data_IF_813908335565
#
_entry.id   IF_813908335565
#
_cell.length_a   1.000
_cell.length_b   1.000
_cell.length_c   1.000
_cell.angle_alpha   90.00
_cell.angle_beta   90.00
_cell.angle_gamma   90.00
#
_symmetry.space_group_name_H-M   'P 1'
#
loop_
_entity.id
_entity.type
_entity.pdbx_description
1 polymer ?
#
# COMPACT_ATOMS: atom_id res chain seq x y z
N UNK A 1 15.54 1.03 14.97
CA UNK A 1 14.67 1.97 13.68
C UNK A 1 13.44 1.39 13.41
N UNK A 2 12.16 2.00 13.35
CA UNK A 2 11.31 1.13 12.80
C UNK A 2 11.42 0.98 11.44
N UNK A 3 10.83 0.05 10.73
CA UNK A 3 10.80 -0.07 9.35
C UNK A 3 10.03 0.73 8.51
N UNK A 4 10.46 1.56 7.74
CA UNK A 4 9.12 2.77 7.11
C UNK A 4 8.37 1.79 6.30
N UNK A 5 7.01 2.18 7.42
CA UNK A 5 5.80 1.60 6.66
C UNK A 5 5.23 2.30 5.13
N UNK A 6 4.67 1.46 4.07
CA UNK A 6 3.83 1.52 2.98
C UNK A 6 3.14 0.54 2.10
N UNK A 7 2.27 1.68 1.28
CA UNK A 7 0.77 1.15 0.90
C UNK A 7 1.23 1.16 -0.81
N UNK A 8 1.29 -0.21 -1.26
CA UNK A 8 1.67 -0.86 -2.65
C UNK A 8 3.22 -0.97 -2.47
N UNK A 9 3.71 -0.75 -3.34
CA UNK A 9 5.47 -1.04 -3.97
C UNK A 9 5.62 0.03 -4.82
N UNK A 10 7.22 0.39 -4.72
CA UNK A 10 7.49 1.49 -5.18
C UNK A 10 7.49 1.07 -6.93
N UNK A 11 7.60 -0.15 -7.82
CA UNK A 11 7.14 -0.87 -8.97
C UNK A 11 5.75 -0.05 -9.46
N UNK A 12 5.01 -0.39 -8.91
CA UNK A 12 3.23 -0.18 -9.26
C UNK A 12 3.31 1.16 -8.23
N UNK A 13 3.82 2.10 -8.54
CA UNK A 13 3.37 3.19 -7.96
C UNK A 13 1.33 4.18 -8.10
N UNK A 14 1.22 3.92 -9.78
CA UNK A 14 -0.07 3.94 -10.18
C UNK A 14 -1.10 2.94 -9.65
N UNK A 15 -2.07 3.16 -8.54
CA UNK A 15 -2.76 2.26 -8.17
C UNK A 15 -4.06 1.87 -9.09
N UNK A 16 -4.46 2.34 -9.72
CA UNK A 16 -5.39 1.95 -11.00
C UNK A 16 -4.79 1.30 -12.20
N UNK A 17 -3.53 0.54 -12.58
CA UNK A 17 -2.79 0.26 -13.34
C UNK A 17 -3.14 -1.36 -12.28
N UNK A 18 -3.08 -1.54 -11.32
CA UNK A 18 -3.13 -2.46 -10.98
C UNK A 18 -4.88 -3.63 -11.30
N UNK A 19 -5.83 -2.63 -11.51
CA UNK A 19 -6.98 -3.13 -12.30
C UNK A 19 -6.75 -4.63 -13.97
N UNK A 20 -5.95 -2.87 -14.50
CA UNK A 20 -5.59 -3.60 -16.00
C UNK A 20 -4.82 -5.07 -15.82
N UNK A 21 -3.59 -5.08 -14.85
CA UNK A 21 -3.12 -6.13 -14.49
C UNK A 21 -3.55 -7.53 -13.51
N UNK A 22 -4.49 -6.75 -12.91
CA UNK A 22 -5.72 -8.10 -12.65
C UNK A 22 -6.36 -8.77 -13.51
N UNK A 23 -6.91 -7.64 -14.61
CA UNK A 23 -7.53 -8.45 -15.83
C UNK A 23 -6.84 -9.13 -16.71
N UNK A 24 -5.73 -8.86 -16.58
CA UNK A 24 -4.60 -9.54 -17.56
C UNK A 24 -4.52 -10.85 -16.87
N UNK A 25 -3.64 -10.80 -15.60
CA UNK A 25 -3.56 -11.95 -14.82
C UNK A 25 -4.34 -13.05 -15.13
N UNK A 26 -6.16 -12.73 -14.55
CA UNK A 26 -7.57 -13.35 -14.39
C UNK A 26 -7.67 -14.22 -15.52
N UNK A 27 -7.15 -13.37 -17.19
CA UNK A 27 -7.48 -14.23 -18.22
C UNK A 27 -5.88 -14.63 -19.13
N UNK A 28 -4.93 -14.87 -18.25
CA UNK A 28 -4.01 -15.66 -18.32
C UNK A 28 -3.84 -16.79 -17.93
N UNK A 29 -2.85 -17.98 -18.69
CA UNK A 29 -2.49 -18.94 -17.91
C UNK A 29 -1.49 -18.62 -16.57
N UNK A 30 -1.20 -17.81 -16.46
CA UNK A 30 -0.49 -17.36 -15.04
C UNK A 30 -1.42 -18.02 -13.68
N UNK A 31 -2.57 -16.87 -14.13
CA UNK A 31 -3.68 -17.42 -12.90
C UNK A 31 -3.71 -18.68 -11.88
N UNK A 32 -3.27 -18.73 -10.90
CA UNK A 32 -2.97 -19.48 -9.50
C UNK A 32 -1.73 -20.41 -10.05
N UNK A 33 -0.89 -20.23 -10.68
CA UNK A 33 0.09 -20.15 -11.42
C UNK A 33 1.43 -19.48 -11.37
N UNK A 34 1.67 -18.80 -10.49
CA UNK A 34 2.59 -17.54 -10.88
C UNK A 34 4.15 -17.52 -10.52
N UNK A 35 3.88 -18.65 -9.43
CA UNK A 35 5.77 -19.48 -8.85
C UNK A 35 6.05 -19.68 -9.75
N UNK A 36 7.40 -19.22 -9.95
CA UNK A 36 8.56 -19.32 -10.76
C UNK A 36 9.01 -18.77 -11.28
N UNK A 37 10.38 -18.81 -12.03
CA UNK A 37 11.21 -17.80 -12.86
C UNK A 37 10.57 -17.39 -14.04
N UNK A 38 10.03 -18.75 -15.26
CA UNK A 38 9.43 -18.20 -16.15
C UNK A 38 8.35 -18.22 -16.31
N UNK A 39 7.51 -18.21 -15.29
CA UNK A 39 6.17 -18.06 -14.84
C UNK A 39 5.82 -16.64 -15.16
N UNK A 40 6.78 -16.16 -13.75
CA UNK A 40 7.29 -14.44 -13.43
C UNK A 40 7.64 -13.73 -14.44
N UNK A 41 8.72 -14.16 -15.67
CA UNK A 41 9.12 -13.82 -16.78
C UNK A 41 8.08 -13.50 -17.48
N UNK A 42 7.11 -14.41 -18.03
CA UNK A 42 6.26 -14.71 -19.09
C UNK A 42 5.12 -13.50 -18.38
N UNK A 43 4.43 -13.34 -17.14
CA UNK A 43 3.58 -12.76 -16.99
C UNK A 43 4.37 -10.84 -16.69
N UNK A 44 5.75 -10.83 -16.61
CA UNK A 44 5.82 -9.73 -17.23
C UNK A 44 5.74 -8.94 -18.43
N UNK A 45 6.15 -10.11 -19.08
CA UNK A 45 6.07 -10.28 -20.64
C UNK A 45 4.34 -9.40 -21.42
N UNK A 46 3.82 -10.37 -20.78
CA UNK A 46 2.13 -10.11 -21.04
C UNK A 46 1.64 -8.25 -20.39
N UNK A 47 2.05 -8.41 -19.26
CA UNK A 47 2.06 -7.18 -18.98
C UNK A 47 2.51 -5.63 -19.75
N UNK A 48 4.10 -6.20 -20.00
CA UNK A 48 4.29 -5.38 -20.93
C UNK A 48 3.76 -5.36 -22.95
N UNK A 49 3.70 -6.10 -23.03
CA UNK A 49 2.75 -6.60 -24.42
C UNK A 49 0.93 -5.61 -24.13
N UNK A 50 0.21 -5.53 -23.22
CA UNK A 50 -0.73 -5.22 -22.75
C UNK A 50 -0.49 -3.56 -22.31
N UNK A 51 0.50 -2.68 -22.65
CA UNK A 51 1.18 -1.97 -22.31
C UNK A 51 0.83 -1.13 -20.69
N UNK A 52 0.34 -1.94 -19.91
CA UNK A 52 0.10 -2.20 -18.56
C UNK A 52 1.44 -2.10 -17.79
N UNK A 53 2.86 -2.39 -18.07
CA UNK A 53 4.15 -2.21 -17.87
C UNK A 53 4.96 -1.97 -18.98
N UNK A 54 5.83 -0.71 -18.80
CA UNK A 54 7.05 -0.17 -19.88
C UNK A 54 8.15 -0.93 -19.16
N UNK A 55 8.80 -1.93 -20.05
CA UNK A 55 9.82 -3.11 -19.91
C UNK A 55 10.99 -2.23 -20.94
N UNK A 56 11.41 -1.56 -21.26
CA UNK A 56 12.44 -1.15 -22.46
C UNK A 56 13.23 -2.71 -22.94
N UNK A 57 13.33 -3.06 -21.28
CA UNK A 57 15.09 -4.22 -21.27
C UNK A 57 14.23 -5.19 -21.91
N UNK A 58 12.91 -5.76 -22.18
CA UNK A 58 12.13 -6.21 -22.84
C UNK A 58 11.98 -6.78 -24.22
N UNK A 59 11.88 -5.03 -24.41
CA UNK A 59 12.07 -4.34 -26.25
C UNK A 59 13.22 -4.94 -26.60
N UNK A 60 14.62 -4.39 -26.37
CA UNK A 60 15.83 -4.89 -26.35
C UNK A 60 16.24 -6.56 -26.24
N UNK A 61 15.52 -7.13 -26.00
CA UNK A 61 16.33 -8.79 -25.73
C UNK A 61 15.07 -9.32 -24.78
N UNK A 62 13.90 -9.89 -25.56
CA UNK A 62 12.97 -10.99 -25.17
C UNK A 62 13.69 -12.13 -24.53
N UNK A 63 15.09 -12.60 -24.51
CA UNK A 63 15.26 -13.78 -24.08
C UNK A 63 15.64 -13.68 -22.28
N UNK A 64 15.88 -12.66 -22.07
CA UNK A 64 16.68 -11.83 -20.60
C UNK A 64 15.57 -12.42 -19.90
N UNK A 65 16.20 -12.73 -17.93
CA UNK A 65 14.97 -13.02 -17.66
C UNK A 65 14.39 -11.61 -16.66
N UNK A 66 13.27 -11.43 -16.76
CA UNK A 66 12.34 -10.27 -15.72
C UNK A 66 11.53 -11.01 -14.82
N UNK A 67 11.86 -12.11 -14.04
CA UNK A 67 11.37 -12.57 -13.45
C UNK A 67 11.05 -11.01 -11.78
N UNK A 68 11.85 -10.63 -11.78
CA UNK A 68 12.39 -9.60 -11.16
C UNK A 68 10.81 -8.24 -10.94
N UNK A 69 10.73 -8.41 -12.22
CA UNK A 69 9.18 -7.26 -12.47
C UNK A 69 7.91 -8.28 -12.37
N UNK A 70 7.98 -9.61 -12.81
CA UNK A 70 6.53 -10.29 -12.56
C UNK A 70 6.24 -10.47 -10.95
N UNK A 71 7.88 -10.21 -10.13
CA UNK A 71 7.53 -10.62 -8.97
C UNK A 71 6.96 -9.15 -7.95
N UNK A 72 7.24 -8.08 -8.66
CA UNK A 72 7.11 -6.56 -8.14
C UNK A 72 5.35 -7.05 -8.25
N UNK A 73 5.13 -7.30 -9.65
CA UNK A 73 4.09 -6.73 -9.93
C UNK A 73 2.76 -8.01 -8.95
N UNK A 74 2.86 -9.58 -9.03
CA UNK A 74 2.78 -10.38 -8.05
C UNK A 74 2.37 -10.03 -6.50
N UNK A 75 3.51 -9.06 -5.98
CA UNK A 75 3.42 -8.61 -4.28
C UNK A 75 2.87 -6.87 -4.68
N UNK A 76 2.65 -6.55 -5.67
CA UNK A 76 1.49 -5.62 -5.58
C UNK A 76 0.17 -5.98 -5.56
N UNK A 77 -0.30 -6.54 -6.45
CA UNK A 77 -1.83 -7.20 -6.45
C UNK A 77 -2.10 -8.08 -4.94
N UNK A 78 -0.97 -8.39 -4.60
CA UNK A 78 -1.60 -9.36 -3.56
C UNK A 78 -1.45 -9.12 -2.01
N UNK A 79 -0.07 -7.43 -1.87
CA UNK A 79 -0.71 -7.35 -0.72
C UNK A 79 -2.06 -6.39 -0.44
N UNK A 80 -2.95 -5.69 -1.23
CA UNK A 80 -3.98 -5.58 -0.83
C UNK A 80 -5.16 -6.67 -0.83
N UNK A 81 -4.46 -7.42 -0.85
CA UNK A 81 -6.05 -8.85 -1.24
C UNK A 81 -6.60 -8.67 -2.47
N UNK A 82 -5.97 -8.59 -3.58
CA UNK A 82 -6.66 -8.40 -4.50
C UNK A 82 -6.29 -9.83 -5.38
N UNK A 83 -5.17 -10.95 -4.85
CA UNK A 83 -5.17 -11.68 -5.21
C UNK A 83 -4.50 -12.64 -3.76
N UNK A 84 -4.47 -13.74 -3.89
CA UNK A 84 -4.48 -15.02 -2.95
C UNK A 84 -2.72 -14.78 -2.23
N UNK A 85 -2.58 -14.68 -1.62
CA UNK A 85 -0.85 -14.50 -1.22
C UNK A 85 -0.68 -15.67 -1.49
N UNK A 86 1.11 -15.77 -1.60
CA UNK A 86 1.58 -17.05 -1.60
C UNK A 86 2.24 -16.91 0.08
N UNK A 87 2.33 -18.01 1.14
CA UNK A 87 3.05 -18.09 1.99
C UNK A 87 4.12 -19.31 2.12
N UNK A 88 3.20 -20.28 1.25
CA UNK A 88 4.46 -21.39 1.64
C UNK A 88 6.03 -21.48 0.74
N UNK A 89 6.73 -21.11 0.99
CA UNK A 89 8.28 -21.04 0.51
C UNK A 89 8.18 -22.60 -0.23
N UNK A 90 8.34 -22.35 -1.73
CA UNK A 90 8.80 -23.66 -2.52
C UNK A 90 7.13 -24.42 -2.98
N UNK A 91 6.16 -24.15 -2.62
CA UNK A 91 4.80 -24.25 -2.86
C UNK A 91 4.85 -23.81 -4.25
N UNK A 92 3.99 -24.13 -4.91
CA UNK A 92 3.77 -23.87 -6.99
C UNK A 92 2.42 -24.28 -7.10
N UNK A 93 1.41 -25.14 -6.43
CA UNK A 93 0.54 -25.21 -7.30
C UNK A 93 -0.66 -25.96 -6.08
N UNK A 94 -1.81 -26.00 -6.35
CA UNK A 94 -2.93 -25.72 -5.62
C UNK A 94 -3.09 -24.98 -4.42
N UNK A 95 -3.55 -25.16 -3.19
CA UNK A 95 -3.60 -24.48 -2.10
C UNK A 95 -3.03 -24.50 -1.12
N UNK A 96 -2.27 -23.72 -1.06
CA UNK A 96 -1.50 -23.14 -0.33
C UNK A 96 -1.69 -23.87 1.57
N UNK A 97 -0.58 -24.17 1.53
CA UNK A 97 -0.98 -25.22 2.95
C UNK A 97 -1.48 -24.48 4.20
N UNK A 98 -1.18 -23.05 4.09
CA UNK A 98 -1.59 -22.51 5.37
C UNK A 98 -2.93 -22.08 4.96
N UNK A 99 -3.54 -22.27 3.82
CA UNK A 99 -5.03 -22.26 3.81
C UNK A 99 -5.71 -22.95 3.74
N UNK A 100 -5.23 -24.18 4.18
CA UNK A 100 -6.14 -25.63 3.61
C UNK A 100 -7.46 -25.42 5.24
N UNK A 101 -6.99 -25.27 5.92
CA UNK A 101 -8.20 -25.27 7.41
C UNK A 101 -9.18 -23.79 6.87
N UNK A 102 -8.53 -22.64 7.04
CA UNK A 102 -8.99 -21.78 6.69
C UNK A 102 -10.53 -22.04 5.21
N UNK A 103 -9.70 -22.50 3.88
CA UNK A 103 -10.92 -22.95 2.76
C UNK A 103 -12.11 -23.55 3.42
N UNK A 104 -11.58 -24.79 4.32
CA UNK A 104 -12.70 -25.40 5.00
C UNK A 104 -13.33 -24.61 5.42
N UNK A 105 -13.28 -23.49 5.73
CA UNK A 105 -14.35 -22.75 7.12
C UNK A 105 -15.06 -21.65 5.92
N UNK A 106 -14.14 -20.75 4.89
CA UNK A 106 -14.59 -20.57 4.06
C UNK A 106 -14.24 -20.46 3.13
N UNK A 107 -15.29 -21.23 1.89
CA UNK A 107 -15.41 -22.32 0.72
C UNK A 107 -15.26 -21.13 -0.61
N UNK A 108 -15.69 -19.61 -0.19
CA UNK A 108 -15.59 -18.89 -1.25
C UNK A 108 -14.24 -18.38 -1.92
N UNK A 109 -13.31 -18.57 -0.86
CA UNK A 109 -11.67 -18.30 -1.03
C UNK A 109 -11.15 -19.75 -1.55
N UNK A 110 -10.39 -19.53 -2.64
CA UNK A 110 -9.42 -20.77 -3.26
C UNK A 110 -8.77 -21.21 -2.58
N UNK A 111 -7.69 -20.36 -1.92
CA UNK A 111 -6.33 -20.59 -0.89
C UNK A 111 -5.58 -20.70 -2.05
N UNK A 112 -5.88 -20.85 -3.32
CA UNK A 112 -4.56 -21.16 -4.59
C UNK A 112 -3.80 -19.70 -4.70
N UNK A 113 -2.66 -20.25 -4.61
CA UNK A 113 -1.58 -18.63 -4.50
C UNK A 113 -1.82 -17.71 -6.08
N UNK A 114 -2.11 -16.62 -6.12
CA UNK A 114 -2.30 -15.82 -7.04
C UNK A 114 -3.35 -16.06 -8.31
N UNK A 115 -4.31 -16.76 -7.35
CA UNK A 115 -6.17 -16.46 -8.18
C UNK A 115 -6.50 -15.56 -7.55
N UNK A 116 -7.30 -14.59 -8.21
CA UNK A 116 -8.16 -13.55 -8.01
C UNK A 116 -9.29 -13.81 -6.49
N UNK A 117 -9.17 -12.93 -5.52
CA UNK A 117 -9.68 -12.97 -4.66
C UNK A 117 -11.35 -12.55 -4.85
N UNK A 118 -12.20 -12.49 -4.21
CA UNK A 118 -13.67 -11.87 -4.06
C UNK A 118 -13.34 -10.08 -4.39
N UNK A 119 -12.13 -9.49 -3.47
CA UNK A 119 -11.92 -8.13 -3.48
C UNK A 119 -11.14 -7.99 -5.14
N UNK A 120 -10.59 -8.92 -5.24
CA UNK A 120 -9.98 -8.79 -7.00
C UNK A 120 -10.77 -9.03 -7.81
N UNK A 121 -12.02 -9.64 -7.22
CA UNK A 121 -13.16 -9.96 -8.69
C UNK A 121 -14.38 -8.27 -8.74
N UNK A 122 -14.49 -7.61 -7.73
CA UNK A 122 -14.88 -6.44 -7.35
C UNK A 122 -13.64 -5.27 -8.37
N UNK A 123 -12.32 -5.55 -7.78
CA UNK A 123 -11.54 -4.41 -8.67
C UNK A 123 -12.27 -4.78 -10.08
N UNK A 124 -11.81 -5.86 -10.56
CA UNK A 124 -12.52 -6.02 -12.04
C UNK A 124 -13.13 -5.30 -12.79
N UNK A 125 -14.16 -6.07 -12.00
CA UNK A 125 -15.71 -5.47 -12.24
C UNK A 125 -15.89 -3.65 -12.51
N UNK A 126 -14.62 -2.83 -11.23
CA UNK A 126 -14.80 -1.78 -11.51
C UNK A 126 -14.55 -1.15 -12.40
N UNK A 127 -16.10 -0.65 -13.51
CA UNK A 127 -15.87 -0.08 -14.92
C UNK A 127 -15.85 1.26 -14.47
N UNK A 128 -15.37 2.24 -13.49
CA UNK A 128 -15.83 3.74 -13.02
C UNK A 128 -14.58 3.88 -12.32
N UNK A 129 -14.47 5.17 -12.22
CA UNK A 129 -13.06 5.61 -11.50
C UNK A 129 -13.94 5.66 -9.87
N UNK A 130 -15.14 6.09 -9.85
CA UNK A 130 -15.98 6.40 -8.52
C UNK A 130 -15.88 4.57 -7.79
N UNK A 131 -16.18 3.62 -8.67
CA UNK A 131 -15.98 2.38 -8.22
C UNK A 131 -15.26 2.24 -7.83
N UNK A 132 -14.13 2.66 -8.13
CA UNK A 132 -12.18 1.73 -8.35
C UNK A 132 -12.12 1.95 -6.88
N UNK A 133 -12.14 3.40 -6.77
CA UNK A 133 -12.13 4.16 -5.42
C UNK A 133 -12.54 3.36 -4.88
N UNK A 134 -14.05 2.90 -4.40
CA UNK A 134 -14.60 2.37 -3.24
C UNK A 134 -13.73 0.99 -3.34
N UNK A 135 -13.39 0.20 -4.16
CA UNK A 135 -12.55 -1.15 -4.36
C UNK A 135 -11.44 -0.94 -3.18
N UNK A 136 -10.81 -0.04 -3.71
CA UNK A 136 -9.52 0.52 -2.91
C UNK A 136 -9.77 1.07 -0.99
N UNK A 137 -10.99 1.91 -1.54
CA UNK A 137 -11.04 2.40 0.19
C UNK A 137 -11.13 1.58 1.21
N UNK A 138 -12.03 0.25 0.84
CA UNK A 138 -12.49 -1.34 1.43
C UNK A 138 -10.92 -2.03 1.29
N UNK A 139 -10.37 -2.43 0.73
CA UNK A 139 -8.88 -2.95 0.75
C UNK A 139 -8.27 -1.79 1.78
N UNK A 140 -8.25 -0.71 1.78
CA UNK A 140 -7.42 0.14 2.54
C UNK A 140 -7.78 0.11 4.56
N UNK A 141 -9.24 0.19 4.43
CA UNK A 141 -9.90 -0.21 5.78
C UNK A 141 -9.42 -1.67 6.00
N UNK A 142 -9.40 -2.17 5.30
CA UNK A 142 -9.18 -3.82 5.82
C UNK A 142 -7.79 -3.94 6.38
N UNK A 143 -6.69 -3.09 5.57
CA UNK A 143 -5.35 -3.23 5.36
C UNK A 143 -4.64 -2.82 6.32
N UNK A 144 -3.96 -3.54 7.21
CA UNK A 144 -3.04 -3.54 8.85
C UNK A 144 -1.86 -4.09 8.44
N UNK A 145 -0.99 -3.41 9.60
CA UNK A 145 0.31 -3.94 9.73
C UNK A 145 0.99 -4.04 11.13
N UNK A 146 1.98 -5.25 11.25
CA UNK A 146 2.63 -6.31 10.66
C UNK A 146 0.91 -7.34 10.45
N UNK A 147 1.18 -8.13 9.55
CA UNK A 147 -0.14 -9.22 9.23
C UNK A 147 0.95 -10.60 8.92
N UNK A 148 0.19 -11.82 8.84
CA UNK A 148 0.64 -12.95 8.00
C UNK A 148 1.34 -12.47 6.59
N UNK A 149 0.78 -11.70 6.11
CA UNK A 149 1.80 -10.87 4.67
C UNK A 149 2.91 -10.82 4.91
N UNK A 150 2.76 -9.28 5.91
CA UNK A 150 3.97 -8.44 6.42
C UNK A 150 4.30 -8.91 7.46
N UNK A 151 5.30 -9.63 8.10
CA UNK A 151 5.91 -9.75 9.17
C UNK A 151 7.40 -9.42 9.02
N UNK A 152 7.92 -8.66 8.56
CA UNK A 152 8.98 -7.46 8.40
C UNK A 152 8.59 -6.31 9.70
N UNK A 153 7.52 -5.78 9.83
CA UNK A 153 7.15 -4.98 10.84
C UNK A 153 7.19 -5.32 12.68
N UNK A 154 7.96 -4.71 13.56
CA UNK A 154 8.12 -4.81 14.78
C UNK A 154 7.84 -4.30 15.73
N UNK A 155 6.19 -3.62 15.39
CA UNK A 155 5.06 -2.97 16.00
C UNK A 155 3.97 -3.65 16.32
N UNK A 156 3.06 -3.28 17.03
CA UNK A 156 1.87 -3.78 17.40
C UNK A 156 0.73 -3.24 16.24
N UNK A 157 -0.23 -4.52 15.82
CA UNK A 157 -0.43 -3.89 15.13
C UNK A 157 -1.31 -2.85 14.31
N UNK A 158 -1.52 -1.78 13.50
CA UNK A 158 -2.50 -0.85 13.29
C UNK A 158 -2.53 -0.57 12.01
N UNK A 159 -3.74 0.22 11.37
CA UNK A 159 -4.14 0.64 10.00
C UNK A 159 -3.27 1.65 9.39
N UNK A 160 -2.80 1.69 8.58
CA UNK A 160 -1.75 3.29 7.91
C UNK A 160 -2.83 3.95 7.64
N UNK A 161 -3.97 3.33 7.05
CA UNK A 161 -5.56 4.74 6.42
C UNK A 161 -5.67 4.69 8.21
N UNK A 162 -6.22 4.65 8.93
CA UNK A 162 -6.77 4.95 10.37
C UNK A 162 -5.86 6.06 10.78
N UNK A 163 -4.11 5.38 10.82
CA UNK A 163 -2.92 6.68 11.11
C UNK A 163 -2.98 7.63 10.82
N UNK A 164 -3.28 7.85 9.57
CA UNK A 164 -3.31 9.10 8.86
C UNK A 164 -4.77 9.90 9.00
N UNK A 165 -5.46 9.34 9.22
CA UNK A 165 -7.22 9.73 9.86
C UNK A 165 -7.14 10.29 11.08
N UNK A 166 -6.44 9.63 12.07
CA UNK A 166 -6.72 10.08 13.48
C UNK A 166 -5.60 11.92 13.13
N UNK A 167 -4.00 11.52 12.74
CA UNK A 167 -3.50 12.25 12.39
C UNK A 167 -4.23 13.86 12.08
N UNK A 168 -4.60 13.79 11.17
CA UNK A 168 -5.63 15.55 10.42
C UNK A 168 -6.17 15.13 11.37
N UNK A 169 -7.01 14.58 11.62
CA UNK A 169 -8.43 14.75 12.35
C UNK A 169 -7.50 15.69 13.67
N UNK A 170 -6.60 15.43 14.50
CA UNK A 170 -5.59 15.77 15.02
C UNK A 170 -4.98 17.63 15.31
N UNK A 171 -4.59 17.63 13.83
CA UNK A 171 -4.78 18.57 13.45
C UNK A 171 -5.63 19.32 13.61
N UNK A 172 -6.80 19.15 12.67
CA UNK A 172 -7.62 20.21 12.57
C UNK A 172 -8.27 20.89 14.47
N UNK A 173 -8.40 19.11 14.81
CA UNK A 173 -8.99 19.94 16.65
C UNK A 173 -8.01 20.87 17.18
N UNK A 174 -6.50 20.56 16.96
CA UNK A 174 -5.85 21.79 17.34
C UNK A 174 -5.46 22.64 16.98
N UNK A 175 -6.43 23.49 15.63
CA UNK A 175 -6.50 24.21 14.84
C UNK A 175 -5.59 24.86 13.72
N UNK A 176 -4.94 24.00 13.73
CA UNK A 176 -3.67 23.49 12.49
C UNK A 176 -4.27 23.81 11.32
N UNK A 177 -3.27 23.50 9.68
CA UNK A 177 -3.63 23.58 8.60
C UNK A 177 -3.99 21.71 8.56
N UNK A 178 -5.12 20.90 8.35
CA UNK A 178 -5.48 19.80 8.02
C UNK A 178 -4.99 19.09 6.60
N UNK A 179 -3.91 19.08 6.90
CA UNK A 179 -2.95 18.71 5.39
C UNK A 179 -2.03 18.03 5.32
N UNK A 180 -1.66 17.05 5.13
CA UNK A 180 -0.43 16.48 5.32
C UNK A 180 0.49 16.44 4.09
N UNK A 181 1.44 17.08 3.96
CA UNK A 181 2.82 17.31 3.16
C UNK A 181 3.49 16.40 2.61
N UNK A 182 3.91 16.22 1.18
CA UNK A 182 4.94 15.26 0.85
C UNK A 182 6.25 15.27 1.70
N UNK A 183 6.59 16.12 2.13
CA UNK A 183 8.09 16.30 3.14
C UNK A 183 7.40 15.22 4.46
N UNK A 184 6.40 16.47 5.20
CA UNK A 184 5.66 15.32 6.27
C UNK A 184 5.83 13.96 6.17
N UNK A 185 4.97 13.28 5.33
CA UNK A 185 4.51 11.85 4.50
C UNK A 185 6.01 11.23 4.82
N UNK A 186 6.83 11.79 4.37
CA UNK A 186 8.10 11.27 4.52
C UNK A 186 9.23 10.86 5.76
N UNK A 187 8.50 11.74 6.78
CA UNK A 187 8.81 11.36 8.20
C UNK A 187 7.74 10.38 8.46
N UNK A 188 6.69 10.60 8.73
CA UNK A 188 5.19 10.04 8.88
C UNK A 188 5.26 8.86 8.98
N UNK A 189 5.62 8.51 7.93
CA UNK A 189 5.82 6.75 7.82
C UNK A 189 6.72 6.01 8.67
N UNK A 190 7.55 6.97 9.49
CA UNK A 190 8.25 5.76 10.45
C UNK A 190 7.68 6.38 12.09
N UNK A 191 6.64 6.79 12.07
CA UNK A 191 5.32 7.07 12.99
C UNK A 191 4.63 5.80 12.95
N UNK A 192 3.94 5.37 14.64
CA UNK A 192 3.07 4.69 14.74
C UNK A 192 2.32 5.19 15.68
N UNK A 193 0.79 4.29 16.20
CA UNK A 193 0.06 4.35 16.73
C UNK A 193 0.63 5.04 18.58
N UNK A 194 1.49 4.19 18.76
CA UNK A 194 2.34 4.61 19.88
C UNK A 194 3.05 5.76 20.41
N UNK A 195 3.49 6.51 19.45
CA UNK A 195 4.24 7.32 19.34
C UNK A 195 3.08 8.77 20.17
N UNK A 196 1.71 8.41 19.87
CA UNK A 196 0.98 9.39 20.02
C UNK A 196 0.48 10.39 19.58
N UNK A 197 -0.32 10.07 19.18
CA UNK A 197 -1.50 11.63 17.78
C UNK A 197 -0.83 12.96 18.45
N UNK A 198 -0.71 12.94 19.61
CA UNK A 198 -0.60 14.49 20.28
C UNK A 198 1.21 14.88 19.79
N UNK A 199 1.55 13.52 20.50
CA UNK A 199 3.55 13.89 19.97
C UNK A 199 3.36 13.67 18.49
N UNK A 200 2.55 13.34 17.47
CA UNK A 200 3.25 13.44 16.39
C UNK A 200 2.93 14.66 15.47
N UNK A 201 1.45 15.21 15.53
CA UNK A 201 0.95 16.54 15.25
C UNK A 201 1.83 17.64 15.95
N UNK A 202 2.40 17.54 17.04
CA UNK A 202 3.19 18.65 17.79
C UNK A 202 4.81 18.55 16.92
N UNK A 203 4.85 17.58 16.69
CA UNK A 203 6.33 17.40 16.07
C UNK A 203 6.04 17.65 14.09
N UNK A 204 4.63 17.99 13.80
CA UNK A 204 4.50 18.03 12.26
C UNK A 204 4.37 19.92 12.32
N UNK A 205 4.00 20.25 13.66
CA UNK A 205 4.06 21.34 13.67
C UNK A 205 4.83 22.42 13.67
N UNK A 206 5.77 21.80 14.59
CA UNK A 206 7.38 22.40 14.79
C UNK A 206 8.21 22.22 13.15
N UNK A 207 7.74 21.06 12.34
CA UNK A 207 8.64 21.13 11.21
C UNK A 207 7.93 22.33 10.61
N UNK A 208 6.96 22.77 10.12
CA UNK A 208 6.44 23.47 9.83
C UNK A 208 6.89 24.82 10.31
N UNK A 209 6.91 25.13 11.04
CA UNK A 209 7.81 26.14 11.81
C UNK A 209 9.19 26.61 11.55
N UNK A 210 9.68 25.56 12.04
CA UNK A 210 11.25 25.30 11.66
C UNK A 210 11.33 25.85 9.76
N UNK A 211 10.74 24.91 8.99
CA UNK A 211 10.73 25.05 7.61
C UNK A 211 10.55 26.23 7.27
N UNK A 212 9.44 27.34 7.78
CA UNK A 212 9.32 28.53 7.67
C UNK A 212 10.37 29.56 7.67
N UNK A 213 10.81 29.35 8.79
CA UNK A 213 11.82 30.22 9.19
C UNK A 213 13.24 29.86 8.57
N UNK A 214 13.18 28.77 7.39
CA UNK A 214 14.78 27.90 7.14
C UNK A 214 14.84 28.62 5.68
N UNK A 215 16.19 29.02 5.74
CA UNK A 215 16.53 30.38 4.45
C UNK A 215 16.51 28.90 3.10
N UNK A 216 16.43 27.75 3.51
CA UNK A 216 16.72 26.24 2.65
C UNK A 216 16.14 25.65 3.26
N UNK A 217 14.93 25.50 2.81
CA UNK A 217 14.00 24.29 3.11
C UNK A 217 14.51 23.19 2.44
N UNK A 218 14.96 22.90 1.38
CA UNK A 218 15.10 21.52 0.69
C UNK A 218 16.43 21.21 1.76
N UNK A 219 17.67 21.56 1.90
CA UNK A 219 18.66 21.64 2.67
C UNK A 219 17.93 20.55 4.21
N UNK A 220 17.27 21.36 4.93
CA UNK A 220 16.37 21.23 5.90
C UNK A 220 15.67 20.24 6.01
N UNK A 221 14.90 19.92 4.82
CA UNK A 221 13.83 18.40 4.56
C UNK A 221 15.12 17.16 4.64
N UNK A 222 16.01 17.94 3.83
CA UNK A 222 17.10 16.33 3.58
C UNK A 222 17.80 16.26 4.93
N UNK A 223 18.47 17.39 5.91
CA UNK A 223 19.09 16.99 7.07
C UNK A 223 18.19 16.07 8.30
N UNK A 224 16.58 16.43 7.83
CA UNK A 224 15.80 16.12 8.67
C UNK A 224 15.68 14.54 8.67
N UNK A 225 15.49 13.96 7.35
CA UNK A 225 15.84 12.94 6.72
C UNK A 225 16.83 11.71 7.23
N UNK A 226 18.15 12.35 6.52
CA UNK A 226 19.21 12.16 7.43
C UNK A 226 19.31 11.84 8.83
N UNK A 227 18.93 12.21 9.44
CA UNK A 227 18.87 12.42 10.74
C UNK A 227 18.08 11.38 11.16
N UNK A 228 16.79 10.91 10.77
CA UNK A 228 15.81 10.12 10.91
C UNK A 228 16.57 8.52 10.90
N UNK A 229 17.79 8.22 9.95
CA UNK A 229 18.33 7.70 8.97
C UNK A 229 19.54 7.31 9.47
N UNK A 230 19.77 7.73 10.60
CA UNK A 230 21.22 7.58 11.15
C UNK A 230 22.07 7.73 9.91
N UNK A 231 21.97 9.20 9.15
CA UNK A 231 23.07 9.41 8.47
C UNK A 231 23.11 8.31 7.04
N UNK A 232 22.26 7.83 6.65
CA UNK A 232 22.13 6.64 5.37
C UNK A 232 21.37 7.14 4.62
N UNK A 233 21.80 7.96 4.03
CA UNK A 233 21.47 8.47 2.71
C UNK A 233 20.62 8.23 1.57
N UNK A 234 20.67 6.69 1.16
CA UNK A 234 19.87 5.80 0.47
C UNK A 234 18.70 5.55 1.36
N UNK A 235 18.32 5.10 2.45
CA UNK A 235 17.31 4.84 3.02
C UNK A 235 16.52 6.70 3.02
N UNK A 236 17.04 7.67 3.09
CA UNK A 236 16.84 8.92 3.43
C UNK A 236 15.92 9.25 2.19
N UNK A 237 16.26 9.00 1.06
CA UNK A 237 15.60 9.09 -0.31
C UNK A 237 14.54 7.54 -0.14
N UNK A 238 15.09 6.70 -0.13
CA UNK A 238 13.65 6.10 -0.06
C UNK A 238 12.63 6.15 0.46
N UNK A 239 12.94 7.21 1.65
CA UNK A 239 11.40 7.52 2.47
C UNK A 239 11.01 8.35 1.57
N UNK A 240 11.17 9.26 0.31
CA UNK A 240 11.11 10.34 -0.57
C UNK A 240 9.90 9.24 -1.48
N UNK A 241 10.34 8.11 -1.61
CA UNK A 241 10.17 6.85 -2.89
C UNK A 241 8.34 6.01 -2.14
N UNK A 242 8.53 6.09 -0.94
CA UNK A 242 7.49 5.66 0.07
C UNK A 242 6.43 6.85 0.39
N UNK A 243 7.24 7.93 -0.11
CA UNK A 243 6.17 9.24 0.92
C UNK A 243 4.89 9.22 -0.83
N UNK A 244 5.46 9.11 -2.12
CA UNK A 244 4.61 9.25 -3.07
C UNK A 244 4.11 7.99 -3.51
N UNK A 245 4.88 7.16 -3.47
CA UNK A 245 3.35 5.70 -3.29
C UNK A 245 2.63 5.40 -2.23
N UNK A 246 3.03 5.83 -1.17
CA UNK A 246 1.56 6.30 -0.02
C UNK A 246 0.71 7.54 -0.43
N UNK A 247 1.30 8.26 -0.88
CA UNK A 247 0.04 9.46 -1.30
C UNK A 247 -0.66 9.22 -2.54
N UNK A 248 -0.20 8.31 -3.43
CA UNK A 248 -0.97 7.81 -4.58
C UNK A 248 -1.92 6.86 -4.62
N UNK A 249 -1.77 6.11 -3.81
CA UNK A 249 -2.62 4.65 -3.17
C UNK A 249 -3.77 5.45 -2.10
N UNK A 250 -3.38 6.17 -1.07
CA UNK A 250 -4.26 7.26 -0.34
C UNK A 250 -5.64 7.78 -1.29
N UNK A 251 -4.74 8.54 -2.37
CA UNK A 251 -5.46 9.28 -3.32
C UNK A 251 -6.40 8.08 -3.88
N UNK A 252 -5.95 7.08 -4.32
CA UNK A 252 -6.98 6.34 -5.22
C UNK A 252 -8.23 5.61 -4.46
N UNK A 253 -7.94 5.79 -3.20
CA UNK A 253 -9.57 5.66 -1.96
C UNK A 253 -10.64 6.51 -2.57
N UNK A 254 -10.56 7.84 -3.26
CA UNK A 254 -10.97 9.04 -3.06
C UNK A 254 -11.70 9.38 -1.56
N UNK A 255 -10.56 8.97 -0.48
CA UNK A 255 -10.94 9.67 1.08
C UNK A 255 -10.23 10.92 0.29
N UNK A 256 -9.07 10.98 0.08
CA UNK A 256 -8.36 12.40 0.09
C UNK A 256 -7.89 12.67 -1.57
N UNK A 257 -7.85 13.85 -1.43
CA UNK A 257 -7.50 14.56 -2.56
C UNK A 257 -6.26 15.66 -2.18
N UNK A 258 -5.74 16.22 -3.59
CA UNK A 258 -4.59 16.92 -3.51
C UNK A 258 -4.67 18.60 -2.75
N UNK A 259 -3.78 18.97 -1.98
CA UNK A 259 -3.64 19.86 -1.56
C UNK A 259 -1.90 20.60 -1.64
N UNK A 260 -1.50 21.26 -2.76
CA UNK A 260 -0.59 21.60 -3.44
C UNK A 260 0.38 20.33 -3.61
N UNK A 261 1.36 20.27 -2.63
CA UNK A 261 2.34 18.42 -2.96
C UNK A 261 1.96 17.78 -1.49
N UNK A 262 0.67 17.77 -1.22
CA UNK A 262 0.05 17.12 -0.05
C UNK A 262 -1.31 16.73 -0.42
N UNK A 263 -1.81 16.22 0.85
CA UNK A 263 -3.05 15.35 0.56
C UNK A 263 -3.79 16.17 1.72
N UNK A 264 -5.13 16.35 1.52
CA UNK A 264 -6.00 16.15 2.59
C UNK A 264 -7.37 15.64 2.53
N UNK A 265 -8.05 15.32 3.56
CA UNK A 265 -9.36 14.93 3.52
C UNK A 265 -10.00 15.32 2.16
N UNK A 266 -11.13 14.55 1.45
CA UNK A 266 -11.68 15.02 0.77
C UNK A 266 -12.90 15.81 1.27
N UNK A 267 -13.87 17.00 1.07
CA UNK A 267 -14.39 17.50 2.07
C UNK A 267 -15.74 16.58 1.97
N UNK A 268 -16.27 16.19 0.97
CA UNK A 268 -17.24 15.55 1.00
C UNK A 268 -17.47 14.08 1.92
N UNK A 269 -16.59 13.92 2.25
CA UNK A 269 -16.07 12.41 2.61
C UNK A 269 -15.86 12.54 3.93
N UNK A 270 -16.32 13.67 5.11
CA UNK A 270 -15.75 14.05 6.59
C UNK A 270 -16.94 12.76 7.16
N UNK A 271 -18.04 12.95 6.96
CA UNK A 271 -18.60 11.95 7.78
C UNK A 271 -18.43 10.40 7.49
N UNK A 272 -17.67 9.89 6.21
CA UNK A 272 -17.43 9.28 6.43
C UNK A 272 -15.81 8.87 7.24
N UNK A 273 -15.17 9.63 7.00
CA UNK A 273 -13.82 9.38 8.09
C UNK A 273 -14.46 9.69 9.43
N UNK A 274 -15.38 10.33 9.85
CA UNK A 274 -16.06 10.14 11.29
C UNK A 274 -16.48 9.09 11.37
N UNK A 275 -17.19 8.38 10.98
CA UNK A 275 -17.76 6.94 10.79
C UNK A 275 -16.67 5.84 11.56
N UNK A 276 -15.47 5.67 10.31
CA UNK A 276 -14.25 5.21 10.12
C UNK A 276 -13.38 5.40 11.63
N UNK A 277 -13.36 6.51 12.50
CA UNK A 277 -12.90 6.53 13.69
C UNK A 277 -13.49 6.31 14.58
N UNK A 278 -14.81 6.59 14.59
CA UNK A 278 -15.37 6.23 15.88
C UNK A 278 -16.40 4.66 16.15
N UNK A 279 -15.35 3.94 14.70
CA UNK A 279 -15.40 2.62 14.99
C UNK A 279 -14.36 1.92 15.36
N UNK A 280 -14.31 1.11 16.70
CA UNK A 280 -13.25 0.59 17.56
C UNK A 280 -12.20 -0.13 16.52
N UNK A 281 -10.96 0.70 16.50
CA UNK A 281 -9.60 -0.34 15.93
C UNK A 281 -9.75 -1.58 16.29
N UNK A 282 -10.05 -2.62 15.51
CA UNK A 282 -9.78 -3.81 16.40
C UNK A 282 -8.73 -4.39 15.54
N UNK A 283 -7.49 -5.16 16.30
CA UNK A 283 -6.33 -6.27 16.06
C UNK A 283 -7.37 -7.56 15.59
N UNK A 284 -6.44 -7.82 14.14
CA UNK A 284 -6.78 -9.31 13.73
C UNK A 284 -5.79 -10.53 13.73
N UNK A 285 -6.38 -11.10 14.10
CA UNK A 285 -5.30 -12.69 14.13
C UNK A 285 -5.45 -12.88 12.60
N UNK A 286 -4.42 -13.73 12.49
CA UNK A 286 -4.29 -14.35 10.50
C UNK A 286 -5.67 -15.04 9.99
N UNK A 287 -6.35 -15.40 10.31
CA UNK A 287 -7.99 -15.91 9.91
C UNK A 287 -8.36 -14.81 9.35
N UNK A 288 -8.90 -13.86 10.34
CA UNK A 288 -9.70 -12.60 10.41
C UNK A 288 -8.86 -11.37 9.54
N UNK A 289 -7.58 -11.80 9.62
CA UNK A 289 -6.88 -10.21 8.62
C UNK A 289 -7.71 -10.98 7.03
N UNK A 290 -7.37 -12.09 6.75
CA UNK A 290 -7.19 -12.65 5.67
C UNK A 290 -8.84 -12.73 5.02
N UNK A 291 -9.79 -12.86 5.98
CA UNK A 291 -10.66 -12.43 5.32
C UNK A 291 -11.81 -11.42 5.61
N UNK A 292 -11.31 -10.68 6.00
CA UNK A 292 -11.53 -9.02 6.04
C UNK A 292 -10.90 -8.50 4.91
N UNK A 293 -9.47 -8.48 3.99
CA UNK A 293 -8.82 -8.34 2.95
C UNK A 293 -8.87 -8.69 1.79
N UNK A 294 -9.39 -10.03 1.78
CA UNK A 294 -9.70 -10.64 0.59
C UNK A 294 -11.59 -10.55 0.08
#
# INVERSE_FOLDING_TARGET
>A
MANPWHIGNTTVRTPYRLRDALIALAHSEYRGNLVGKDRESGFARLLHEKEILKAERIDHDDSQDFSDLGRKWRSALAQLGFVVQHLTRGHQKGIDPKYKDFVKEQPAFSGIPYEVTPNGINLINANTIPAQQECFLRALVAYRIPTVFETRYKFEQFSPLRHLLEILKNLENKKAEPVIKFWEMAVLQLTIPENGYENITNHIIKYREEREKSNNKKRLDHEKRLKLTNGNATKARTLLDYADLNIRYLKATGLFQSSGRGIIIFPQKHILVEKLLEDKFTVYDDNTYIKEIW
#
